data_IF_890012982375
#
_entry.id   IF_890012982375
#
_cell.length_a   1.000
_cell.length_b   1.000
_cell.length_c   1.000
_cell.angle_alpha   90.00
_cell.angle_beta   90.00
_cell.angle_gamma   90.00
#
_symmetry.space_group_name_H-M   'P 1'
#
loop_
_entity.id
_entity.type
_entity.pdbx_description
1 polymer ?
#
# COMPACT_ATOMS: atom_id res chain seq x y z
N UNK A 1 -20.11 -35.18 20.30
CA UNK A 1 -18.85 -34.96 20.59
C UNK A 1 -18.38 -34.43 19.60
N UNK A 2 -18.81 -34.01 17.91
CA UNK A 2 -18.12 -33.41 16.91
C UNK A 2 -18.63 -32.10 16.42
N UNK A 3 -19.63 -31.75 17.03
CA UNK A 3 -19.88 -30.11 17.23
C UNK A 3 -19.28 -29.14 18.35
N UNK A 4 -18.61 -29.67 18.74
CA UNK A 4 -17.52 -28.89 19.91
C UNK A 4 -16.49 -28.81 18.87
N UNK A 5 -15.82 -29.59 18.42
CA UNK A 5 -14.59 -29.19 17.58
C UNK A 5 -14.92 -28.71 16.54
N UNK A 6 -15.87 -28.43 15.58
CA UNK A 6 -16.18 -27.69 14.67
C UNK A 6 -15.75 -25.84 15.20
N UNK A 7 -16.33 -25.92 16.18
CA UNK A 7 -16.27 -24.38 16.98
C UNK A 7 -14.85 -23.95 17.17
N UNK A 8 -13.78 -24.61 17.57
CA UNK A 8 -12.77 -24.65 18.30
C UNK A 8 -11.43 -24.62 16.80
N UNK A 9 -12.33 -25.35 15.54
CA UNK A 9 -11.72 -25.37 13.99
C UNK A 9 -11.82 -23.45 13.57
N UNK A 10 -13.14 -22.85 13.67
CA UNK A 10 -13.66 -21.64 13.75
C UNK A 10 -13.10 -20.23 14.60
N UNK A 11 -12.37 -20.94 15.57
CA UNK A 11 -11.36 -19.95 16.22
C UNK A 11 -9.77 -19.41 16.12
N UNK A 12 -9.93 -20.35 14.99
CA UNK A 12 -8.58 -20.16 14.17
C UNK A 12 -8.08 -19.12 13.19
N UNK A 13 -9.38 -18.78 12.60
CA UNK A 13 -9.43 -18.15 11.33
C UNK A 13 -9.25 -16.83 12.00
N UNK A 14 -8.32 -16.57 12.65
CA UNK A 14 -7.84 -14.49 12.89
C UNK A 14 -8.22 -14.08 11.57
N UNK A 15 -9.47 -13.44 11.47
CA UNK A 15 -9.23 -11.98 10.18
C UNK A 15 -8.26 -11.43 10.59
N UNK A 16 -7.35 -11.68 9.95
CA UNK A 16 -6.13 -11.04 9.54
C UNK A 16 -6.87 -10.20 8.38
N UNK A 17 -6.85 -8.58 8.95
CA UNK A 17 -6.83 -7.69 7.85
C UNK A 17 -5.93 -7.51 7.45
N UNK A 18 -5.38 -8.19 6.08
CA UNK A 18 -4.33 -8.44 5.78
C UNK A 18 -3.93 -7.68 4.57
N UNK A 19 -2.61 -7.15 4.33
CA UNK A 19 -2.27 -6.46 3.44
C UNK A 19 -2.75 -7.35 1.99
N UNK A 20 -3.38 -5.75 1.41
CA UNK A 20 -3.36 -6.36 0.05
C UNK A 20 -2.26 -6.62 -0.71
N UNK A 21 -1.87 -7.54 -0.85
CA UNK A 21 -0.20 -8.60 -1.82
C UNK A 21 -0.78 -8.01 -3.30
N UNK A 22 0.62 -7.20 -4.08
CA UNK A 22 0.42 -7.39 -4.96
C UNK A 22 2.02 -7.12 -5.70
N UNK A 23 2.29 -8.14 -6.28
CA UNK A 23 3.54 -8.81 -7.24
C UNK A 23 3.57 -7.67 -8.24
N UNK A 24 4.82 -7.25 -8.48
CA UNK A 24 5.34 -6.17 -9.50
C UNK A 24 6.71 -6.93 -10.55
N UNK A 25 6.57 -6.71 -11.57
CA UNK A 25 8.26 -6.45 -12.12
C UNK A 25 9.44 -5.30 -12.02
N UNK A 26 10.57 -5.53 -12.04
CA UNK A 26 11.41 -4.24 -11.57
C UNK A 26 11.03 -3.59 -13.45
N UNK A 27 11.04 -2.34 -13.09
CA UNK A 27 10.96 -1.42 -14.21
C UNK A 27 9.23 -0.98 -14.92
N UNK A 28 8.56 -1.62 -14.13
CA UNK A 28 7.26 -1.36 -14.12
C UNK A 28 6.89 -0.35 -13.83
N UNK A 29 5.55 0.61 -14.32
CA UNK A 29 5.04 1.73 -13.48
C UNK A 29 3.77 0.97 -12.45
N UNK A 30 3.72 1.64 -11.79
CA UNK A 30 2.80 0.49 -10.92
C UNK A 30 1.76 1.84 -10.20
N UNK A 31 0.25 1.69 -9.94
CA UNK A 31 -0.70 2.37 -9.33
C UNK A 31 -1.52 1.59 -8.30
N UNK A 32 -1.61 2.53 -7.10
CA UNK A 32 -1.84 1.72 -5.97
C UNK A 32 -3.02 2.57 -5.82
N UNK A 33 -4.09 2.13 -5.88
CA UNK A 33 -5.66 2.65 -5.43
C UNK A 33 -5.65 2.70 -3.87
N UNK A 34 -5.56 4.07 -3.35
CA UNK A 34 -6.17 4.45 -2.18
C UNK A 34 -7.63 4.16 -1.79
N UNK A 35 -7.68 3.02 -0.79
CA UNK A 35 -8.79 2.75 -0.08
C UNK A 35 -9.75 3.64 0.81
N UNK A 36 -9.35 4.66 0.80
CA UNK A 36 -9.79 5.31 1.83
C UNK A 36 -11.04 6.54 1.07
N UNK A 37 -12.00 7.48 1.61
CA UNK A 37 -11.99 8.79 1.00
C UNK A 37 -11.12 9.61 0.16
N UNK A 38 -11.32 9.45 -0.90
CA UNK A 38 -10.42 9.60 -2.23
C UNK A 38 -9.50 11.24 -2.45
N UNK A 39 -10.18 11.69 -1.07
CA UNK A 39 -9.76 13.58 -1.08
C UNK A 39 -8.58 13.63 0.12
N UNK A 40 -7.56 14.68 -0.22
CA UNK A 40 -6.63 14.96 0.81
C UNK A 40 -6.14 13.57 1.73
N UNK A 41 -5.19 12.72 0.94
CA UNK A 41 -4.40 11.53 1.24
C UNK A 41 -3.10 11.82 1.79
N UNK A 42 -2.30 11.20 2.66
CA UNK A 42 -0.91 11.23 2.77
C UNK A 42 -0.34 9.55 2.48
N UNK A 43 0.53 9.80 1.51
CA UNK A 43 1.33 8.41 1.59
C UNK A 43 2.08 8.03 2.34
N UNK A 44 2.40 6.75 2.98
CA UNK A 44 3.78 6.41 4.03
C UNK A 44 4.00 4.96 2.56
N UNK A 45 5.39 4.90 3.09
CA UNK A 45 5.97 4.14 2.57
C UNK A 45 6.50 2.46 4.08
N UNK A 46 6.18 1.66 4.12
CA UNK A 46 6.77 1.37 5.49
C UNK A 46 7.82 -0.16 5.01
N UNK A 47 9.51 0.17 5.22
CA UNK A 47 9.82 -1.21 4.66
C UNK A 47 10.60 -2.12 6.02
N UNK A 48 11.11 -3.13 5.92
CA UNK A 48 11.50 -3.77 6.70
C UNK A 48 12.65 -3.35 7.74
N UNK A 49 12.35 -3.56 8.51
CA UNK A 49 13.38 -2.43 9.96
C UNK A 49 13.65 -1.40 9.53
N UNK A 50 13.25 -0.31 8.80
CA UNK A 50 13.18 1.12 8.96
C UNK A 50 11.83 2.06 8.95
N UNK A 51 11.99 2.75 9.79
CA UNK A 51 11.07 3.76 10.16
C UNK A 51 9.97 4.19 9.09
N UNK A 52 8.48 4.58 9.38
CA UNK A 52 7.87 4.97 8.15
C UNK A 52 8.41 6.44 7.48
N UNK A 53 8.27 6.16 5.80
CA UNK A 53 8.52 7.21 5.21
C UNK A 53 7.35 7.71 4.66
N UNK A 54 7.37 9.38 5.04
CA UNK A 54 5.62 9.64 4.54
C UNK A 54 6.59 10.16 2.78
N UNK A 55 6.18 10.13 1.95
CA UNK A 55 6.33 10.19 0.67
C UNK A 55 5.88 11.40 0.08
N UNK A 56 4.12 11.60 0.07
CA UNK A 56 3.40 12.79 -0.44
C UNK A 56 1.99 13.05 0.04
N UNK A 57 1.85 14.07 0.30
CA UNK A 57 0.35 14.50 0.33
C UNK A 57 -0.47 15.10 -1.01
N UNK A 58 -1.46 14.22 -1.30
CA UNK A 58 -2.72 14.36 -2.54
C UNK A 58 -3.51 15.59 -1.85
N UNK A 59 -3.69 16.79 -2.18
CA UNK A 59 -4.88 17.98 -2.34
C UNK A 59 -5.68 17.27 -2.71
N UNK A 60 -6.68 17.56 -2.33
CA UNK A 60 -8.07 17.19 -2.67
C UNK A 60 -9.09 18.21 -3.67
N UNK A 61 -8.74 19.48 -4.10
CA UNK A 61 -8.72 20.41 -5.47
C UNK A 61 -7.42 21.74 -5.52
N UNK A 62 -8.12 22.00 -6.87
CA UNK A 62 -7.60 23.08 -7.38
C UNK A 62 -6.01 23.57 -7.43
N UNK A 63 -5.05 22.88 -6.45
CA UNK A 63 -3.02 23.30 -6.62
C UNK A 63 -3.06 21.92 -7.33
N UNK A 64 -1.73 22.03 -8.31
CA UNK A 64 -2.13 21.34 -9.24
C UNK A 64 -0.47 20.13 -9.21
N UNK A 65 -0.13 20.46 -7.57
CA UNK A 65 0.78 19.69 -7.92
C UNK A 65 0.61 18.90 -5.98
N UNK A 66 0.94 17.62 -6.05
CA UNK A 66 1.36 16.91 -4.57
C UNK A 66 2.38 17.41 -3.68
N UNK A 67 2.59 17.75 -2.70
CA UNK A 67 3.70 17.93 -1.94
C UNK A 67 4.17 16.54 -1.25
N UNK A 68 5.13 16.91 -1.48
CA UNK A 68 6.19 16.24 -1.90
C UNK A 68 7.51 15.72 -0.44
N UNK A 69 7.50 14.88 0.14
CA UNK A 69 8.58 14.94 1.61
C UNK A 69 10.17 15.55 0.51
N UNK A 70 10.36 14.91 0.00
CA UNK A 70 11.66 14.94 -0.84
C UNK A 70 11.30 15.52 -2.29
N UNK A 71 12.35 16.34 -2.63
CA UNK A 71 12.03 16.82 -4.40
C UNK A 71 12.42 15.53 -5.53
N UNK A 72 13.05 14.58 -5.24
CA UNK A 72 13.65 13.56 -5.48
C UNK A 72 12.35 12.64 -5.65
N UNK A 73 11.67 12.53 -4.84
CA UNK A 73 10.06 11.69 -4.67
C UNK A 73 9.43 12.34 -6.12
N UNK A 74 9.46 13.38 -6.73
CA UNK A 74 8.21 13.45 -7.54
C UNK A 74 8.95 13.05 -9.59
N UNK A 75 10.05 12.23 -9.39
CA UNK A 75 10.88 11.58 -10.43
C UNK A 75 10.17 10.38 -10.21
N UNK A 76 9.84 10.13 -8.77
CA UNK A 76 10.03 8.33 -8.67
C UNK A 76 8.06 8.25 -8.46
N UNK A 77 7.28 9.02 -7.93
CA UNK A 77 6.24 9.57 -7.17
C UNK A 77 5.22 10.15 -8.12
N UNK A 78 3.96 9.86 -8.27
CA UNK A 78 3.15 10.71 -8.76
C UNK A 78 1.76 10.78 -8.62
N UNK A 79 0.62 11.77 -8.53
CA UNK A 79 -0.48 11.85 -8.01
C UNK A 79 -1.27 11.23 -9.37
N UNK A 80 -2.53 10.31 -9.46
CA UNK A 80 -3.22 10.22 -10.35
C UNK A 80 -4.78 10.04 -9.38
N UNK A 81 -5.83 10.46 -10.61
CA UNK A 81 -7.03 10.44 -10.11
C UNK A 81 -7.45 9.87 -8.19
N UNK A 82 -8.57 10.27 -8.03
CA UNK A 82 -8.62 9.67 -6.86
C UNK A 82 -7.41 9.49 -5.75
N UNK A 83 -6.47 10.33 -5.49
CA UNK A 83 -5.42 10.65 -4.69
C UNK A 83 -4.12 8.94 -4.88
N UNK A 84 -4.72 8.32 -6.00
CA UNK A 84 -3.55 7.00 -6.32
C UNK A 84 -2.67 7.60 -6.55
N UNK A 85 -1.54 6.64 -5.94
CA UNK A 85 -0.26 6.93 -6.31
C UNK A 85 0.29 6.04 -7.15
N UNK A 86 0.84 6.68 -8.48
CA UNK A 86 1.16 6.59 -9.11
C UNK A 86 2.94 5.76 -8.96
N UNK A 87 3.65 4.93 -9.06
CA UNK A 87 4.87 4.68 -8.81
C UNK A 87 5.34 4.38 -10.30
N UNK A 88 6.99 5.35 -11.14
CA UNK A 88 7.30 5.42 -12.35
C UNK A 88 8.66 4.26 -12.24
N UNK A 89 8.78 3.51 -13.43
CA UNK A 89 9.94 2.39 -13.64
C UNK A 89 10.23 1.60 -11.87
N UNK A 90 10.02 1.08 -11.51
CA UNK A 90 9.76 0.59 -10.31
C UNK A 90 10.94 -0.20 -9.65
N UNK A 91 12.06 -0.28 -8.83
CA UNK A 91 13.09 -0.53 -8.17
C UNK A 91 12.77 -1.42 -7.26
N UNK A 92 14.02 -2.31 -6.47
CA UNK A 92 13.63 -3.31 -5.31
C UNK A 92 13.84 -2.01 -4.02
N UNK A 93 14.01 -0.48 -4.22
CA UNK A 93 14.19 0.54 -3.09
C UNK A 93 12.43 0.77 -2.75
N UNK A 94 11.84 0.54 -3.85
CA UNK A 94 10.02 0.84 -3.65
C UNK A 94 9.05 -0.45 -3.76
N UNK A 95 9.69 -1.19 -2.72
CA UNK A 95 9.06 -2.18 -2.19
C UNK A 95 9.46 -2.21 -0.75
N UNK A 96 7.90 -2.48 0.15
CA UNK A 96 7.39 -2.13 1.16
C UNK A 96 5.76 -2.39 1.27
N UNK A 97 5.51 -1.90 1.93
CA UNK A 97 4.04 -1.71 2.48
C UNK A 97 3.61 -0.29 2.45
N UNK A 98 2.65 -0.10 1.50
CA UNK A 98 2.04 1.12 1.49
C UNK A 98 0.62 1.41 2.00
N UNK A 99 0.91 2.66 2.60
CA UNK A 99 -0.40 3.18 3.53
C UNK A 99 -0.65 4.13 2.70
N UNK A 100 -2.61 4.80 2.89
CA UNK A 100 -3.11 5.82 2.55
C UNK A 100 -3.51 6.10 3.46
N UNK A 101 -3.62 7.58 4.00
CA UNK A 101 -4.02 8.27 5.34
C UNK A 101 -4.97 9.46 5.16
N UNK A 102 -6.15 9.27 5.29
CA UNK A 102 -6.74 10.30 5.01
C UNK A 102 -7.07 11.28 6.22
N UNK A 103 -6.79 12.84 6.46
CA UNK A 103 -7.00 13.30 7.93
C UNK A 103 -8.04 13.92 7.31
N UNK A 104 -8.94 13.59 8.52
CA UNK A 104 -10.31 14.17 8.65
C UNK A 104 -10.82 13.84 10.24
N UNK A 105 -11.84 13.53 10.82
CA UNK A 105 -12.55 13.61 11.44
C UNK A 105 -14.00 12.29 11.44
N UNK A 106 -13.69 10.71 11.60
CA UNK A 106 -12.76 10.29 11.79
C UNK A 106 -11.37 10.03 11.28
N UNK A 107 -10.35 9.85 11.85
CA UNK A 107 -8.72 9.33 10.72
C UNK A 107 -9.45 7.78 9.85
N UNK A 108 -9.46 8.30 8.95
CA UNK A 108 -9.65 6.68 7.45
C UNK A 108 -8.15 6.14 7.54
N UNK A 109 -7.34 5.28 7.87
CA UNK A 109 -6.48 4.50 7.59
C UNK A 109 -6.43 3.02 6.91
N UNK A 110 -5.80 3.41 5.50
CA UNK A 110 -6.11 1.81 4.38
C UNK A 110 -5.39 0.81 5.27
N UNK A 111 -5.90 -0.59 4.73
CA UNK A 111 -5.80 -1.89 5.17
C UNK A 111 -3.93 -1.94 4.41
N UNK A 112 -3.69 -1.07 3.81
CA UNK A 112 -2.41 -1.30 3.35
C UNK A 112 -1.52 -2.03 2.18
N UNK A 113 -1.15 -1.75 0.91
CA UNK A 113 -0.81 -2.58 0.02
C UNK A 113 0.65 -2.92 0.28
N UNK A 114 1.15 -3.99 0.07
CA UNK A 114 2.47 -4.64 0.08
C UNK A 114 2.87 -4.69 -1.62
N UNK A 115 3.67 -4.25 -1.86
CA UNK A 115 4.58 -4.14 -3.17
C UNK A 115 5.36 -5.76 -2.92
N UNK A 116 5.91 -6.65 -3.66
CA UNK A 116 6.59 -7.32 -3.65
C UNK A 116 7.47 -8.11 -5.53
N UNK A 117 8.26 -8.59 -5.00
CA UNK A 117 8.40 -9.56 -6.26
C UNK A 117 7.86 -10.74 -6.55
N UNK A 118 7.43 -11.43 -7.43
CA UNK A 118 7.34 -12.91 -7.76
C UNK A 118 8.49 -13.53 -7.39
N UNK A 119 8.21 -14.46 -6.15
CA UNK A 119 9.25 -15.61 -6.35
C UNK A 119 8.72 -16.33 -7.00
N UNK A 120 9.59 -16.19 -8.53
CA UNK A 120 9.82 -17.79 -9.30
C UNK A 120 9.82 -19.14 -8.65
N UNK A 121 9.80 -19.09 -7.40
CA UNK A 121 10.78 -20.39 -6.68
C UNK A 121 8.99 -20.89 -5.84
N UNK A 122 8.14 -20.44 -6.35
CA UNK A 122 6.93 -21.38 -5.00
C UNK A 122 6.05 -21.71 -6.38
N UNK A 123 6.88 -22.83 -6.99
CA UNK A 123 5.92 -23.62 -8.36
C UNK A 123 6.96 -25.02 -8.60
N UNK A 124 7.82 -25.40 -7.86
CA UNK A 124 8.61 -27.14 -7.79
C UNK A 124 8.44 -27.26 -6.11
N UNK A 125 7.25 -27.69 -5.79
CA UNK A 125 6.99 -28.83 -5.02
C UNK A 125 6.07 -30.03 -5.59
N UNK A 126 6.38 -30.98 -6.27
CA UNK A 126 5.40 -32.00 -6.96
C UNK A 126 5.71 -33.40 -5.84
#
# INVERSE_FOLDING_TARGET
MTTVLWFYLLMFCGATEGFTEKSVDLGQNVTLKCGVDKKNVFWFLIKPSEPPVFLLHSLSNTILEPVYRNMTFRKIFSVQYNSSLFIHNISTNELGVYYCIQTGSPYNISSGIRLSIPNHSAGEFI
#
